data_IF_552274680743
#
_entry.id   IF_552274680743
#
_cell.length_a   1.000
_cell.length_b   1.000
_cell.length_c   1.000
_cell.angle_alpha   90.00
_cell.angle_beta   90.00
_cell.angle_gamma   90.00
#
_symmetry.space_group_name_H-M   'P 1'
#
loop_
_entity.id
_entity.type
_entity.pdbx_description
1 polymer ?
#
# COMPACT_ATOMS: atom_id res chain seq x y z
N UNK A 1 18.20 -7.37 1.46
CA UNK A 1 18.44 -5.86 2.12
C UNK A 1 18.74 -6.27 3.58
N UNK A 2 20.32 -6.05 3.68
CA UNK A 2 21.26 -6.01 5.04
C UNK A 2 20.44 -5.24 6.06
N UNK A 3 20.10 -5.58 6.78
CA UNK A 3 19.72 -4.20 8.11
C UNK A 3 20.88 -3.17 8.10
N UNK A 4 22.13 -3.67 8.11
CA UNK A 4 23.02 -2.53 8.64
C UNK A 4 23.37 -1.27 7.18
N UNK A 5 22.16 -1.54 6.09
CA UNK A 5 21.98 -0.13 5.00
C UNK A 5 21.24 0.99 5.38
N UNK A 6 20.33 0.76 6.70
CA UNK A 6 20.01 1.10 7.20
C UNK A 6 19.52 2.19 8.74
N UNK A 7 20.56 1.45 9.48
CA UNK A 7 21.03 1.22 10.93
C UNK A 7 21.71 3.01 10.97
N UNK A 8 21.94 3.73 9.82
CA UNK A 8 22.33 5.33 10.06
C UNK A 8 21.19 6.38 10.05
N UNK A 9 19.93 5.81 10.59
CA UNK A 9 18.72 6.61 10.14
C UNK A 9 18.44 6.80 11.86
N UNK A 10 17.93 7.99 12.46
CA UNK A 10 18.15 8.11 13.83
C UNK A 10 16.89 7.62 14.24
N UNK A 11 16.69 7.03 15.43
CA UNK A 11 15.80 5.61 16.25
C UNK A 11 14.81 6.81 16.56
N UNK A 12 13.57 6.31 16.41
CA UNK A 12 12.60 7.44 17.60
C UNK A 12 11.48 6.10 18.28
N UNK A 13 11.06 6.56 19.48
CA UNK A 13 10.26 5.63 20.42
C UNK A 13 8.62 6.27 20.38
N UNK A 14 8.20 6.65 19.24
CA UNK A 14 6.66 7.07 19.32
C UNK A 14 5.62 5.60 20.61
N UNK A 15 4.83 7.03 20.76
CA UNK A 15 3.67 6.07 21.63
C UNK A 15 2.71 5.80 20.91
N UNK A 16 1.95 4.47 20.95
CA UNK A 16 0.88 3.92 20.09
C UNK A 16 -0.12 4.83 20.67
N UNK A 17 -0.98 5.09 19.32
CA UNK A 17 -2.59 5.89 19.97
C UNK A 17 -4.07 4.70 19.73
N UNK A 18 -3.50 4.33 18.74
CA UNK A 18 -4.61 3.46 18.24
C UNK A 18 -4.35 2.19 17.57
N UNK A 19 -4.35 0.91 18.07
CA UNK A 19 -4.56 -0.16 16.82
C UNK A 19 -5.66 -0.68 16.70
N UNK A 20 -6.12 -0.52 15.53
CA UNK A 20 -7.82 -0.81 15.25
C UNK A 20 -7.52 -1.90 14.56
N UNK A 21 -8.82 -3.05 14.80
CA UNK A 21 -9.28 -4.34 13.15
C UNK A 21 -9.58 -3.42 12.14
N UNK A 22 -8.81 -3.63 10.96
CA UNK A 22 -9.68 -2.98 9.46
C UNK A 22 -10.48 -4.08 8.65
N UNK A 23 -9.68 -5.46 9.16
CA UNK A 23 -10.50 -6.93 8.37
C UNK A 23 -11.52 -6.85 8.80
N UNK A 24 -12.04 -7.50 8.23
CA UNK A 24 -13.58 -8.26 8.69
C UNK A 24 -13.70 -9.47 9.78
N UNK A 25 -14.01 -9.59 10.70
CA UNK A 25 -14.20 -10.65 11.65
C UNK A 25 -13.99 -11.62 10.92
N UNK A 26 -14.78 -11.43 9.61
CA UNK A 26 -15.12 -13.16 8.97
C UNK A 26 -14.02 -13.22 7.94
N UNK A 27 -12.91 -12.13 7.75
CA UNK A 27 -11.45 -12.96 6.96
C UNK A 27 -10.82 -13.37 7.48
N UNK A 28 -9.84 -14.04 6.81
CA UNK A 28 -9.39 -15.38 6.90
C UNK A 28 -7.99 -14.36 7.90
N UNK A 29 -7.61 -12.93 7.35
CA UNK A 29 -6.42 -12.62 7.56
C UNK A 29 -7.39 -11.52 8.86
N UNK A 30 -6.46 -11.42 9.94
CA UNK A 30 -6.41 -9.92 10.67
C UNK A 30 -5.26 -8.95 9.97
N UNK A 31 -5.86 -7.77 9.70
CA UNK A 31 -5.45 -6.41 9.55
C UNK A 31 -5.81 -5.30 10.29
N UNK A 32 -4.51 -4.42 10.96
CA UNK A 32 -4.27 -3.63 11.41
C UNK A 32 -4.19 -2.12 11.20
N UNK A 33 -4.64 -1.15 11.47
CA UNK A 33 -4.35 0.26 11.18
C UNK A 33 -4.24 0.74 12.75
N UNK A 34 -2.53 0.81 12.84
CA UNK A 34 -1.91 1.21 14.14
C UNK A 34 -1.54 2.75 13.50
N UNK A 35 -1.86 3.75 14.91
CA UNK A 35 -2.05 5.40 15.11
C UNK A 35 -1.04 5.37 16.21
N UNK A 36 -0.10 6.41 15.57
CA UNK A 36 1.09 6.87 16.69
C UNK A 36 1.60 7.63 16.58
N UNK A 37 2.23 8.32 17.51
CA UNK A 37 3.09 10.43 17.88
C UNK A 37 4.51 9.66 17.61
N UNK A 38 4.88 10.57 16.57
CA UNK A 38 6.63 10.64 16.71
C UNK A 38 6.65 11.85 16.85
N UNK A 39 7.90 12.68 17.56
CA UNK A 39 8.84 13.85 17.40
C UNK A 39 8.71 14.23 15.86
N UNK A 40 8.45 15.66 15.97
CA UNK A 40 7.95 16.20 14.48
C UNK A 40 8.87 16.50 13.84
N UNK A 41 10.21 16.40 14.21
CA UNK A 41 11.82 16.29 13.51
C UNK A 41 11.45 15.33 12.55
N UNK A 42 10.53 13.82 13.04
CA UNK A 42 10.36 13.06 12.03
C UNK A 42 9.84 13.44 10.55
N UNK A 43 10.03 13.38 9.59
CA UNK A 43 9.69 14.38 7.86
C UNK A 43 9.30 13.01 7.52
N UNK A 44 8.23 12.96 6.88
CA UNK A 44 7.40 11.83 6.24
C UNK A 44 6.36 12.17 5.41
N UNK A 45 6.67 11.82 4.06
CA UNK A 45 5.37 12.12 3.06
C UNK A 45 4.69 11.04 2.91
N UNK A 46 3.36 11.24 2.07
CA UNK A 46 2.46 10.14 1.52
C UNK A 46 3.36 9.24 0.31
N UNK A 47 3.33 8.34 0.40
CA UNK A 47 4.29 7.67 -0.42
C UNK A 47 5.76 6.79 -0.15
N UNK A 48 5.90 7.18 1.28
CA UNK A 48 7.18 6.83 1.70
C UNK A 48 6.61 6.08 2.89
N UNK A 49 7.77 4.65 3.33
CA UNK A 49 7.72 4.51 3.99
C UNK A 49 8.62 4.81 5.91
N UNK A 50 8.16 4.03 6.70
CA UNK A 50 8.54 4.14 8.11
C UNK A 50 9.12 2.81 8.23
N UNK A 51 10.19 2.64 8.74
CA UNK A 51 10.75 0.91 9.28
C UNK A 51 10.88 1.22 10.53
N UNK A 52 10.05 0.02 10.89
CA UNK A 52 9.62 -0.98 12.44
C UNK A 52 10.82 -1.71 12.86
N UNK A 53 11.40 -1.52 13.98
CA UNK A 53 12.12 -2.46 14.88
C UNK A 53 11.71 -3.15 15.70
N UNK A 54 10.83 -4.44 15.62
CA UNK A 54 10.63 -5.34 16.17
C UNK A 54 11.64 -6.38 17.27
N UNK A 55 11.48 -6.65 18.02
CA UNK A 55 12.67 -7.01 19.00
C UNK A 55 12.46 -8.70 17.94
N UNK A 56 14.14 -8.84 18.15
CA UNK A 56 14.34 -10.35 17.78
C UNK A 56 14.43 -10.78 17.86
N UNK A 57 14.92 -12.48 17.45
CA UNK A 57 15.46 -13.50 18.54
C UNK A 57 16.89 -13.62 19.18
N UNK A 58 16.48 -13.58 20.30
CA UNK A 58 17.93 -13.35 21.15
C UNK A 58 18.58 -14.87 21.30
N UNK A 59 18.12 -15.64 20.78
CA UNK A 59 18.40 -16.89 20.71
C UNK A 59 19.01 -17.29 19.74
N UNK A 60 19.25 -16.31 18.42
CA UNK A 60 20.07 -16.86 17.44
C UNK A 60 21.18 -15.41 17.30
N UNK A 61 20.86 -14.19 17.92
CA UNK A 61 21.74 -12.80 17.88
C UNK A 61 21.61 -11.86 17.48
N UNK A 62 19.92 -11.95 17.18
CA UNK A 62 18.94 -10.93 16.46
C UNK A 62 18.76 -10.13 17.74
N UNK A 63 19.07 -8.72 17.66
CA UNK A 63 18.30 -8.14 18.76
C UNK A 63 17.57 -7.29 18.19
N UNK A 64 17.56 -7.05 16.99
CA UNK A 64 15.89 -6.15 16.35
C UNK A 64 15.61 -6.99 14.91
N UNK A 65 14.48 -7.55 14.51
CA UNK A 65 14.13 -7.70 13.19
C UNK A 65 13.24 -6.73 12.71
N UNK A 66 13.64 -5.60 11.73
CA UNK A 66 13.57 -4.79 10.91
C UNK A 66 12.09 -4.93 9.75
N UNK A 67 11.14 -4.29 9.92
CA UNK A 67 10.42 -3.93 8.82
C UNK A 67 10.29 -2.69 8.35
N UNK A 68 9.88 -2.56 6.75
CA UNK A 68 9.10 -1.38 6.05
C UNK A 68 7.62 -1.72 6.67
N UNK A 69 6.67 -0.53 6.33
CA UNK A 69 6.07 -0.27 6.47
C UNK A 69 5.35 1.45 5.55
N UNK A 70 4.45 1.21 4.77
CA UNK A 70 3.91 2.47 4.12
C UNK A 70 3.27 3.19 4.83
N UNK A 71 3.13 4.37 4.52
CA UNK A 71 2.30 5.77 5.69
C UNK A 71 0.85 5.40 4.95
N UNK A 72 0.03 4.84 5.85
CA UNK A 72 -1.55 4.57 5.87
C UNK A 72 -2.75 5.76 5.65
N UNK A 73 -1.93 7.17 6.33
CA UNK A 73 -3.37 8.10 6.22
C UNK A 73 -2.03 9.16 6.31
N UNK A 74 -2.75 10.84 6.12
CA UNK A 74 -1.94 11.38 5.86
C UNK A 74 -1.16 12.02 6.88
N UNK A 75 0.01 12.64 6.75
CA UNK A 75 1.03 12.87 8.14
C UNK A 75 0.33 14.11 8.48
N UNK A 76 0.00 14.15 10.01
CA UNK A 76 -0.82 15.22 10.49
C UNK A 76 0.26 15.77 11.95
N UNK A 77 0.40 17.01 11.75
CA UNK A 77 1.37 17.69 12.58
C UNK A 77 -0.30 17.82 13.90
N UNK A 78 0.67 17.41 15.09
CA UNK A 78 -0.58 17.92 16.53
C UNK A 78 0.14 19.49 17.08
N UNK A 79 -0.93 20.08 17.70
CA UNK A 79 -0.42 21.20 18.29
C UNK A 79 0.93 21.60 19.45
N UNK A 80 0.73 20.46 19.97
CA UNK A 80 2.17 20.51 20.48
C UNK A 80 3.88 19.72 19.72
N UNK A 81 3.15 19.60 18.09
CA UNK A 81 4.34 19.85 17.25
C UNK A 81 5.19 18.36 17.23
N UNK A 82 4.34 17.32 17.12
CA UNK A 82 4.78 15.80 16.93
C UNK A 82 3.89 15.76 15.47
N UNK A 83 3.93 14.77 15.20
CA UNK A 83 3.76 13.88 13.85
C UNK A 83 2.95 12.90 14.06
N UNK A 84 1.47 12.56 13.68
CA UNK A 84 0.59 11.72 13.76
C UNK A 84 0.67 11.01 12.85
N UNK A 85 1.17 9.49 12.99
CA UNK A 85 1.16 9.00 11.70
C UNK A 85 0.32 7.80 11.75
N UNK A 86 -0.04 6.71 10.31
CA UNK A 86 -1.04 5.62 10.72
C UNK A 86 0.14 4.76 9.75
N UNK A 87 0.16 3.26 10.17
CA UNK A 87 0.20 2.45 9.23
C UNK A 87 -0.44 1.20 9.04
N UNK A 88 -0.32 0.30 7.97
CA UNK A 88 -1.61 -0.51 8.25
C UNK A 88 -0.46 -2.01 8.02
N UNK A 89 -0.91 -2.77 8.58
CA UNK A 89 -0.09 -4.11 9.05
C UNK A 89 -1.38 -5.15 9.04
N UNK A 90 -0.78 -6.30 8.38
CA UNK A 90 -1.60 -7.64 7.88
C UNK A 90 -0.69 -8.64 9.74
N UNK A 91 -1.13 -9.00 10.15
CA UNK A 91 -0.21 -10.52 11.07
C UNK A 91 -0.26 -11.38 10.10
N UNK A 92 1.16 -11.70 9.99
CA UNK A 92 1.67 -12.77 9.11
C UNK A 92 1.82 -14.10 9.60
N UNK A 93 2.00 -15.05 9.05
CA UNK A 93 2.23 -16.87 9.67
C UNK A 93 3.13 -17.39 8.66
N UNK A 94 3.92 -18.04 8.66
CA UNK A 94 4.96 -18.97 7.73
C UNK A 94 4.65 -20.69 8.22
N UNK A 95 5.00 -21.00 7.02
CA UNK A 95 4.94 -22.61 7.62
C UNK A 95 6.27 -23.13 6.78
N UNK A 96 6.94 -23.77 8.25
CA UNK A 96 8.35 -23.96 8.28
C UNK A 96 8.47 -25.23 7.18
N UNK A 97 9.28 -25.33 5.92
CA UNK A 97 8.99 -26.14 5.06
C UNK A 97 9.93 -27.82 5.60
N UNK A 98 10.43 -27.70 6.70
CA UNK A 98 10.85 -29.07 7.29
C UNK A 98 10.03 -29.10 7.94
N UNK A 99 9.23 -29.00 9.04
CA UNK A 99 8.95 -29.51 10.08
C UNK A 99 6.80 -29.22 9.64
N UNK A 100 6.67 -28.33 8.76
CA UNK A 100 5.31 -28.46 8.43
C UNK A 100 4.21 -27.13 9.30
N UNK A 101 4.94 -26.98 10.55
CA UNK A 101 4.23 -26.22 11.38
C UNK A 101 4.15 -24.73 11.16
N UNK A 102 3.20 -24.33 11.59
CA UNK A 102 2.88 -22.37 11.58
C UNK A 102 3.53 -21.82 12.74
N UNK A 103 4.36 -21.10 12.38
CA UNK A 103 5.08 -19.97 13.17
C UNK A 103 4.45 -18.71 12.92
N UNK A 104 4.39 -17.69 13.48
CA UNK A 104 4.23 -16.30 13.87
C UNK A 104 5.30 -15.39 13.14
N UNK A 105 5.37 -14.36 12.26
CA UNK A 105 5.46 -13.84 11.64
C UNK A 105 6.23 -12.86 12.89
N UNK A 106 7.69 -12.01 13.33
CA UNK A 106 7.96 -11.55 14.11
C UNK A 106 7.31 -10.18 14.05
N UNK A 107 7.56 -9.53 13.67
CA UNK A 107 7.59 -7.89 13.70
C UNK A 107 5.85 -7.95 13.32
N UNK A 108 5.34 -8.47 12.47
CA UNK A 108 3.90 -8.37 12.08
C UNK A 108 3.20 -8.37 13.13
N UNK A 109 3.46 -9.56 13.98
CA UNK A 109 2.60 -10.51 15.43
C UNK A 109 2.94 -9.36 16.76
N UNK A 110 4.40 -8.62 16.51
CA UNK A 110 4.84 -7.35 17.52
C UNK A 110 3.76 -6.52 17.60
N UNK A 111 3.57 -6.04 16.25
CA UNK A 111 2.81 -4.68 15.99
C UNK A 111 1.39 -5.18 15.85
N UNK A 112 0.79 -6.24 15.97
CA UNK A 112 -0.70 -6.42 15.71
C UNK A 112 -0.46 -6.45 17.12
N UNK A 113 0.06 -6.76 18.78
CA UNK A 113 -0.71 -7.02 19.85
C UNK A 113 -0.34 -5.37 20.32
N UNK A 114 0.52 -4.78 19.90
CA UNK A 114 0.66 -3.35 20.55
C UNK A 114 -0.79 -2.75 20.86
N UNK A 115 -0.60 -2.37 21.74
CA UNK A 115 -1.96 -1.48 22.61
C UNK A 115 -1.67 0.37 22.54
N UNK A 116 -2.93 0.73 22.69
CA UNK A 116 -2.80 2.77 23.21
C UNK A 116 -1.41 2.39 24.44
N UNK A 117 -0.59 3.41 24.56
CA UNK A 117 0.64 3.29 25.39
C UNK A 117 1.76 2.77 25.14
N UNK A 118 1.65 1.59 24.92
CA UNK A 118 3.01 1.11 24.50
C UNK A 118 4.05 2.21 23.18
N UNK A 119 5.09 1.55 23.16
CA UNK A 119 5.79 2.09 22.41
C UNK A 119 6.52 1.11 21.98
N UNK A 120 6.87 1.74 20.21
CA UNK A 120 7.39 0.83 19.23
C UNK A 120 8.46 1.97 19.34
N UNK A 121 9.82 0.80 18.10
CA UNK A 121 10.67 1.85 17.86
C UNK A 121 10.41 2.05 15.80
N UNK A 122 10.81 3.16 15.97
CA UNK A 122 10.39 3.39 13.94
C UNK A 122 11.48 4.55 13.66
N UNK A 123 11.98 4.38 12.53
CA UNK A 123 13.13 4.70 12.09
C UNK A 123 12.65 5.12 10.40
N UNK A 124 13.57 6.15 9.78
CA UNK A 124 13.26 6.34 8.39
C UNK A 124 13.40 7.89 8.10
N UNK A 125 12.30 8.85 7.21
CA UNK A 125 11.58 8.03 6.46
C UNK A 125 12.44 6.73 5.02
N UNK A 126 12.04 6.39 4.47
CA UNK A 126 12.52 5.45 3.35
C UNK A 126 11.53 5.48 2.25
N UNK A 127 12.41 5.59 1.04
CA UNK A 127 11.76 5.44 -0.18
C UNK A 127 11.21 6.91 -0.83
N UNK A 128 10.77 7.54 -1.87
CA UNK A 128 10.16 7.83 -2.19
C UNK A 128 8.27 8.08 -2.09
N UNK A 129 8.09 10.04 -1.81
CA UNK A 129 7.25 10.42 -2.14
C UNK A 129 6.17 10.14 -3.27
N UNK A 130 5.22 9.88 -3.81
CA UNK A 130 4.09 9.87 -4.82
C UNK A 130 4.34 10.96 -5.55
N UNK A 131 4.58 10.99 -6.23
CA UNK A 131 4.55 12.52 -7.38
C UNK A 131 3.19 12.55 -7.52
N UNK A 132 2.68 14.03 -7.30
CA UNK A 132 1.27 14.56 -7.56
C UNK A 132 1.80 15.15 -9.30
N UNK A 133 0.60 14.93 -9.90
CA UNK A 133 0.51 15.16 -11.35
C UNK A 133 0.82 16.90 -11.35
N UNK A 134 1.06 17.83 -11.92
CA UNK A 134 0.66 19.23 -12.57
C UNK A 134 -0.23 19.36 -13.15
N UNK A 135 -0.76 18.07 -13.94
CA UNK A 135 -1.80 18.58 -14.88
C UNK A 135 -3.00 18.52 -14.39
N UNK A 136 -4.12 18.74 -14.57
CA UNK A 136 -5.22 19.13 -14.15
C UNK A 136 -6.18 18.10 -14.56
N UNK A 137 -5.86 17.63 -15.94
CA UNK A 137 -6.52 16.28 -16.44
C UNK A 137 -6.35 15.45 -16.35
N UNK A 138 -4.78 15.27 -15.53
CA UNK A 138 -4.18 13.86 -15.43
C UNK A 138 -5.06 12.37 -15.16
N UNK A 139 -4.59 11.30 -15.76
CA UNK A 139 -5.58 10.21 -15.35
C UNK A 139 -4.51 9.30 -14.79
N UNK A 140 -5.05 8.77 -13.41
CA UNK A 140 -3.98 8.21 -12.52
C UNK A 140 -4.89 6.86 -12.23
N UNK A 141 -3.73 5.51 -12.15
CA UNK A 141 -4.49 4.67 -12.47
C UNK A 141 -3.53 3.75 -11.81
N UNK A 142 -4.60 4.01 -10.31
CA UNK A 142 -3.78 2.83 -9.03
C UNK A 142 -4.30 1.62 -8.60
N UNK A 143 -3.04 0.33 -8.71
CA UNK A 143 -3.19 -0.90 -8.41
C UNK A 143 -2.86 -1.55 -7.51
N UNK A 144 -3.39 -1.83 -6.53
CA UNK A 144 -3.46 -2.51 -5.20
C UNK A 144 -4.09 -3.39 -4.58
N UNK A 145 -3.26 -4.56 -3.65
CA UNK A 145 -3.70 -5.20 -3.38
C UNK A 145 -3.61 -5.99 -1.65
N UNK A 146 -4.24 -6.17 -0.61
CA UNK A 146 -4.24 -6.57 0.50
C UNK A 146 -3.33 -5.19 1.38
N UNK A 147 -2.44 -5.27 1.60
CA UNK A 147 -2.03 -4.09 2.98
C UNK A 147 -1.46 -3.19 1.81
N UNK A 148 -1.37 -3.92 0.24
CA UNK A 148 -1.27 -2.54 -0.77
C UNK A 148 -1.61 -1.49 -1.02
N UNK A 149 -2.81 -1.16 -0.57
CA UNK A 149 -4.26 -0.22 -0.67
C UNK A 149 -3.66 0.77 0.14
N UNK A 150 -2.78 0.71 1.46
CA UNK A 150 -2.98 1.62 2.24
C UNK A 150 -2.28 2.57 2.10
N UNK A 151 -0.92 2.97 0.90
CA UNK A 151 -0.45 3.89 0.73
C UNK A 151 -1.70 4.92 0.05
N UNK A 152 -2.26 4.21 -1.14
CA UNK A 152 -3.49 4.93 -2.01
C UNK A 152 -4.39 5.29 -1.42
N UNK A 153 -4.98 4.67 0.08
CA UNK A 153 -5.10 5.78 0.76
C UNK A 153 -4.85 7.21 1.14
N UNK A 154 -3.74 6.74 1.81
CA UNK A 154 -3.19 8.15 2.32
C UNK A 154 -2.97 9.27 0.91
N UNK A 155 -2.64 8.39 -0.22
CA UNK A 155 -2.33 9.14 -1.76
C UNK A 155 -3.46 10.16 -1.65
N UNK A 156 -4.54 9.60 -2.12
CA UNK A 156 -6.22 9.98 -2.58
C UNK A 156 -6.15 11.00 -1.34
N UNK A 157 -6.09 11.16 0.12
CA UNK A 157 -6.69 12.12 0.90
C UNK A 157 -5.60 12.78 0.64
N UNK A 158 -4.69 12.68 0.16
CA UNK A 158 -3.37 14.05 0.43
C UNK A 158 -3.43 14.55 -1.24
N UNK A 159 -3.88 13.81 -2.53
CA UNK A 159 -4.41 14.03 -3.61
C UNK A 159 -5.40 15.52 -3.58
N UNK A 160 -6.38 15.20 -3.43
CA UNK A 160 -7.71 16.02 -2.87
C UNK A 160 -7.80 17.19 -2.50
N UNK A 161 -7.00 16.96 -1.22
CA UNK A 161 -6.30 18.29 -0.31
C UNK A 161 -5.59 18.93 -1.12
N UNK A 162 -4.60 18.65 -1.69
CA UNK A 162 -3.90 19.62 -2.66
C UNK A 162 -4.58 20.26 -4.14
N UNK A 163 -4.75 19.27 -4.38
CA UNK A 163 -6.11 19.38 -5.83
C UNK A 163 -6.86 19.40 -6.07
N UNK A 164 -8.05 20.41 -5.11
CA UNK A 164 -9.31 20.58 -4.87
C UNK A 164 -10.23 21.06 -6.44
N UNK A 165 -9.96 21.08 -7.37
CA UNK A 165 -9.89 21.41 -9.00
C UNK A 165 -9.74 20.36 -9.54
N UNK A 166 -9.21 19.68 -9.40
CA UNK A 166 -8.77 18.12 -10.41
C UNK A 166 -10.05 17.81 -11.11
N UNK A 167 -9.96 17.60 -12.44
CA UNK A 167 -10.87 17.54 -13.57
C UNK A 167 -10.01 16.27 -14.59
N UNK A 168 -9.14 15.68 -13.85
CA UNK A 168 -8.40 14.62 -14.77
C UNK A 168 -9.47 13.33 -14.29
N UNK A 169 -8.75 12.04 -13.90
CA UNK A 169 -9.57 10.81 -13.55
C UNK A 169 -8.52 9.94 -12.64
N UNK A 170 -9.48 9.40 -11.77
CA UNK A 170 -8.68 8.12 -10.89
C UNK A 170 -9.18 7.02 -10.54
N UNK A 171 -8.66 5.95 -11.15
CA UNK A 171 -9.01 4.89 -11.35
C UNK A 171 -8.30 4.27 -10.30
N UNK A 172 -9.07 3.36 -9.34
CA UNK A 172 -8.47 2.56 -8.49
C UNK A 172 -8.94 0.97 -8.53
N UNK A 173 -7.84 0.23 -8.96
CA UNK A 173 -8.42 -1.32 -9.24
C UNK A 173 -7.91 -2.14 -7.81
N UNK A 174 -8.74 -2.11 -7.24
CA UNK A 174 -8.69 -2.67 -5.60
C UNK A 174 -8.69 -4.30 -5.79
N UNK A 175 -7.34 -4.99 -5.51
CA UNK A 175 -7.06 -6.79 -5.48
C UNK A 175 -7.33 -7.07 -4.17
N UNK A 176 -8.50 -8.57 -3.67
CA UNK A 176 -8.74 -9.06 -2.82
C UNK A 176 -9.02 -10.50 -3.58
N UNK A 177 -8.54 -11.42 -2.02
CA UNK A 177 -8.87 -12.42 -2.05
C UNK A 177 -10.41 -12.54 -2.18
N UNK A 178 -11.65 -12.22 -1.45
CA UNK A 178 -13.08 -12.10 -1.59
C UNK A 178 -13.31 -10.53 -1.45
N UNK A 179 -14.56 -10.08 -1.06
CA UNK A 179 -15.26 -8.57 -0.83
C UNK A 179 -14.69 -8.17 1.01
N UNK A 180 -14.47 -9.46 1.88
CA UNK A 180 -13.83 -8.87 3.04
C UNK A 180 -12.69 -8.93 2.79
N UNK A 181 -11.58 -8.90 1.98
CA UNK A 181 -10.65 -8.39 1.75
C UNK A 181 -9.68 -6.83 1.68
N UNK A 182 -11.34 -6.57 1.24
CA UNK A 182 -11.28 -4.90 0.45
C UNK A 182 -10.97 -4.04 1.94
N UNK A 183 -9.55 -3.62 1.95
CA UNK A 183 -9.42 -2.90 3.43
C UNK A 183 -9.82 -1.61 2.62
N UNK A 184 -10.27 -0.94 4.39
CA UNK A 184 -10.57 0.40 3.86
C UNK A 184 -11.96 0.66 2.99
N UNK A 185 -12.27 -0.65 2.35
CA UNK A 185 -13.81 -0.38 1.54
C UNK A 185 -15.10 -1.66 2.04
N UNK A 186 -14.72 -2.13 3.25
CA UNK A 186 -15.48 -2.86 3.74
C UNK A 186 -16.46 -1.87 5.10
N UNK A 187 -16.87 -2.99 5.62
CA UNK A 187 -18.18 -3.13 6.62
C UNK A 187 -17.22 -2.28 8.13
N UNK A 188 -16.24 -2.65 8.50
CA UNK A 188 -15.31 -1.88 9.42
C UNK A 188 -14.88 -0.74 9.44
N UNK A 189 -14.22 -0.20 8.04
CA UNK A 189 -13.77 0.96 7.62
C UNK A 189 -14.14 1.27 6.14
N UNK A 190 -14.46 2.09 5.73
CA UNK A 190 -15.42 2.36 4.37
C UNK A 190 -14.38 4.10 3.84
N UNK A 191 -13.38 4.17 3.56
CA UNK A 191 -12.51 5.86 4.11
C UNK A 191 -12.96 5.75 2.49
N UNK A 192 -12.70 5.23 1.45
CA UNK A 192 -13.04 5.12 -0.18
C UNK A 192 -14.11 5.74 -0.42
N UNK A 193 -15.31 5.27 0.37
CA UNK A 193 -16.66 5.84 0.47
C UNK A 193 -16.71 7.75 0.13
N UNK A 194 -15.39 8.47 0.57
CA UNK A 194 -15.81 9.73 0.85
C UNK A 194 -15.59 10.15 -1.03
N UNK A 195 -15.10 9.43 -1.83
CA UNK A 195 -15.31 9.56 -3.10
C UNK A 195 -16.08 9.41 -3.88
N UNK A 196 -16.86 8.09 -4.24
CA UNK A 196 -17.52 7.83 -4.99
C UNK A 196 -18.72 8.57 -5.68
N UNK A 197 -18.70 9.73 -4.99
CA UNK A 197 -19.87 10.71 -5.19
C UNK A 197 -19.07 11.98 -6.53
N UNK A 198 -17.25 11.79 -6.91
CA UNK A 198 -16.50 12.89 -7.11
C UNK A 198 -16.85 11.97 -9.06
N UNK A 199 -17.03 12.69 -9.59
CA UNK A 199 -17.02 12.66 -11.51
C UNK A 199 -15.53 11.86 -11.34
N UNK A 200 -14.75 12.13 -10.77
CA UNK A 200 -13.53 12.40 -10.79
C UNK A 200 -12.78 11.05 -10.40
N UNK A 201 -13.47 10.37 -9.81
CA UNK A 201 -13.34 8.45 -9.23
C UNK A 201 -13.88 7.52 -9.30
N UNK A 202 -13.29 6.51 -9.89
CA UNK A 202 -14.07 5.12 -9.93
C UNK A 202 -13.22 4.27 -9.21
N UNK A 203 -13.68 3.30 -8.53
CA UNK A 203 -12.98 1.95 -7.93
C UNK A 203 -13.81 0.85 -8.58
N UNK A 204 -12.38 -0.46 -9.22
CA UNK A 204 -13.12 -1.29 -9.36
C UNK A 204 -12.15 -2.60 -8.35
N UNK A 205 -12.97 -3.94 -8.12
CA UNK A 205 -12.88 -4.77 -7.45
C UNK A 205 -12.28 -6.15 -8.57
N UNK A 206 -11.07 -5.93 -8.05
CA UNK A 206 -10.23 -7.66 -8.76
C UNK A 206 -10.67 -8.55 -7.46
N UNK A 207 -11.35 -9.35 -7.61
CA UNK A 207 -11.36 -10.71 -6.68
C UNK A 207 -11.08 -11.94 -6.68
N UNK A 208 -10.94 -12.70 -6.51
CA UNK A 208 -9.96 -14.12 -6.89
C UNK A 208 -11.21 -14.85 -7.21
N UNK A 209 -11.26 -15.22 -8.75
CA UNK A 209 -12.43 -16.41 -8.91
C UNK A 209 -12.83 -17.49 -8.21
N UNK A 210 -11.76 -17.77 -7.56
CA UNK A 210 -11.50 -19.41 -6.70
C UNK A 210 -10.99 -19.35 -5.32
N UNK A 211 -11.82 -17.92 -4.23
CA UNK A 211 -11.07 -17.41 -3.41
C UNK A 211 -10.66 -19.28 -1.82
N UNK A 212 -10.01 -19.09 -1.37
CA UNK A 212 -9.27 -20.21 -0.62
C UNK A 212 -8.59 -21.10 -1.59
N UNK A 213 -8.72 -21.12 -2.65
CA UNK A 213 -7.92 -22.09 -3.52
C UNK A 213 -7.04 -21.67 -4.71
N UNK A 214 -6.97 -20.64 -5.04
CA UNK A 214 -5.60 -19.55 -5.34
C UNK A 214 -5.79 -18.79 -5.18
N UNK A 215 -4.20 -17.69 -4.27
CA UNK A 215 -4.21 -16.62 -3.76
C UNK A 215 -3.69 -15.88 -4.98
N UNK A 216 -4.46 -15.79 -6.02
CA UNK A 216 -4.60 -14.99 -7.42
C UNK A 216 -5.51 -14.24 -7.78
N UNK A 217 -5.31 -12.56 -7.65
CA UNK A 217 -6.22 -11.54 -7.80
C UNK A 217 -6.79 -11.25 -9.30
N UNK A 218 -7.54 -11.61 -9.80
CA UNK A 218 -8.26 -11.63 -10.86
C UNK A 218 -8.41 -10.01 -11.68
N UNK A 219 -6.83 -9.75 -11.69
CA UNK A 219 -6.72 -8.53 -12.50
C UNK A 219 -6.99 -8.63 -13.73
N UNK A 220 -7.45 -9.71 -14.66
CA UNK A 220 -7.31 -9.99 -15.63
C UNK A 220 -9.47 -9.03 -16.19
N UNK A 221 -10.43 -10.11 -15.20
CA UNK A 221 -11.45 -9.42 -15.18
C UNK A 221 -11.75 -8.27 -14.97
N UNK A 222 -11.07 -7.72 -14.33
CA UNK A 222 -11.05 -6.48 -13.90
C UNK A 222 -10.78 -5.46 -14.98
N UNK A 223 -9.60 -5.86 -15.86
CA UNK A 223 -8.90 -4.52 -16.20
C UNK A 223 -9.57 -4.94 -17.94
N UNK A 224 -9.78 -6.20 -18.00
CA UNK A 224 -10.50 -6.40 -19.67
C UNK A 224 -11.84 -5.83 -20.14
N UNK A 225 -12.39 -5.77 -18.93
CA UNK A 225 -13.72 -4.83 -18.33
C UNK A 225 -14.01 -3.46 -19.24
N UNK A 226 -12.45 -2.95 -18.65
CA UNK A 226 -12.26 -1.19 -19.28
C UNK A 226 -10.68 -1.74 -20.46
N UNK A 227 -10.79 -2.45 -21.31
CA UNK A 227 -9.53 -2.66 -22.20
C UNK A 227 -8.88 -1.28 -23.08
N UNK A 228 -10.45 -0.96 -23.45
CA UNK A 228 -10.16 0.25 -24.77
C UNK A 228 -10.00 1.43 -24.30
N UNK A 229 -10.37 1.96 -22.82
CA UNK A 229 -9.80 2.68 -21.61
C UNK A 229 -8.47 3.03 -21.63
N UNK A 230 -8.11 1.61 -20.98
CA UNK A 230 -7.05 1.11 -20.07
C UNK A 230 -5.25 1.44 -21.46
N UNK A 231 -6.32 0.89 -22.57
CA UNK A 231 -5.12 1.28 -23.88
C UNK A 231 -5.24 2.45 -24.90
N UNK A 232 -5.86 2.93 -24.52
CA UNK A 232 -6.21 4.71 -25.04
C UNK A 232 -4.95 5.33 -24.06
N UNK A 233 -5.30 5.18 -22.99
CA UNK A 233 -4.81 6.31 -21.50
C UNK A 233 -3.23 5.58 -21.21
N UNK A 234 -3.03 4.51 -21.49
CA UNK A 234 -1.59 3.83 -20.94
C UNK A 234 -0.47 4.50 -22.29
N UNK A 235 -1.19 4.34 -23.00
CA UNK A 235 -0.46 5.44 -24.34
C UNK A 235 -0.33 7.03 -24.54
N UNK A 236 -0.62 7.53 -23.46
CA UNK A 236 -0.75 9.07 -23.24
C UNK A 236 -0.24 9.76 -22.14
N UNK A 237 0.21 11.08 -22.43
CA UNK A 237 1.59 11.86 -21.95
C UNK A 237 1.03 12.02 -20.54
N UNK A 238 -0.05 11.74 -20.06
CA UNK A 238 -0.40 12.28 -18.89
C UNK A 238 -1.19 11.45 -17.75
N UNK A 239 -0.90 10.38 -18.27
CA UNK A 239 -1.21 9.25 -17.83
C UNK A 239 -0.16 8.48 -16.33
N UNK A 240 -0.51 8.16 -15.22
CA UNK A 240 0.46 8.35 -14.31
C UNK A 240 0.17 7.07 -13.17
N UNK A 241 0.92 5.93 -12.96
CA UNK A 241 0.65 4.47 -12.55
C UNK A 241 0.95 4.14 -11.43
N UNK A 242 0.57 3.58 -10.38
CA UNK A 242 0.96 3.97 -9.51
C UNK A 242 0.37 2.26 -9.03
N UNK A 243 1.75 1.02 -8.50
CA UNK A 243 1.45 -0.18 -7.76
C UNK A 243 1.66 -0.37 -7.00
N UNK A 244 0.90 -0.73 -5.80
CA UNK A 244 1.47 -1.19 -4.41
C UNK A 244 0.88 -3.17 -4.21
N UNK A 245 1.38 -3.23 -3.52
CA UNK A 245 1.46 -4.98 -2.97
C UNK A 245 2.70 -5.62 -2.86
N UNK A 246 2.19 -7.19 -2.99
CA UNK A 246 3.38 -8.26 -2.90
C UNK A 246 4.09 -7.84 -4.04
N UNK A 247 5.37 -8.28 -4.57
CA UNK A 247 5.99 -8.04 -5.71
C UNK A 247 5.92 -9.08 -6.65
N UNK A 248 5.11 -9.91 -6.77
CA UNK A 248 4.36 -10.55 -7.63
C UNK A 248 3.15 -10.35 -8.31
N UNK A 249 2.82 -8.85 -8.09
CA UNK A 249 1.45 -8.05 -8.87
C UNK A 249 2.44 -7.61 -9.51
N UNK A 250 3.22 -7.70 -10.29
CA UNK A 250 4.41 -6.79 -10.97
C UNK A 250 4.13 -7.61 -12.03
N UNK A 251 4.59 -8.89 -11.81
CA UNK A 251 4.09 -9.99 -12.67
C UNK A 251 3.22 -10.37 -13.36
N UNK A 252 1.93 -10.33 -12.92
CA UNK A 252 0.85 -10.35 -12.89
C UNK A 252 0.20 -8.90 -13.71
N UNK A 253 0.59 -7.99 -13.69
CA UNK A 253 -0.09 -7.15 -13.99
C UNK A 253 0.68 -7.09 -15.63
N UNK A 254 1.86 -7.34 -15.52
CA UNK A 254 2.54 -7.49 -17.23
C UNK A 254 1.78 -8.07 -18.10
N UNK A 255 1.59 -9.50 -17.42
CA UNK A 255 0.65 -10.37 -18.30
C UNK A 255 -0.69 -9.72 -18.74
N UNK A 256 -1.72 -9.16 -17.98
CA UNK A 256 -2.91 -8.50 -18.33
C UNK A 256 -2.92 -7.32 -19.31
N UNK A 257 -1.35 -6.39 -18.81
CA UNK A 257 -1.47 -5.10 -19.72
C UNK A 257 -0.71 -5.18 -21.68
N UNK A 258 0.10 -6.44 -21.05
CA UNK A 258 0.82 -6.76 -21.97
C UNK A 258 -0.97 -7.08 -23.43
N UNK A 259 -2.02 -7.72 -23.05
CA UNK A 259 -3.19 -8.17 -23.29
C UNK A 259 -3.56 -7.29 -23.87
N UNK A 260 -4.18 -6.08 -22.92
CA UNK A 260 -5.17 -4.90 -23.17
C UNK A 260 -3.90 -3.91 -24.26
N UNK A 261 -2.87 -3.72 -24.23
CA UNK A 261 -1.82 -3.45 -24.98
C UNK A 261 -1.61 -4.18 -26.59
N UNK A 262 -2.47 -5.23 -26.56
CA UNK A 262 -2.08 -6.13 -27.95
C UNK A 262 -0.82 -7.24 -28.22
N UNK A 263 0.28 -6.90 -27.28
CA UNK A 263 1.43 -7.41 -27.52
C UNK A 263 2.26 -7.07 -26.40
N UNK A 264 3.01 -7.92 -25.60
CA UNK A 264 3.80 -7.63 -24.62
C UNK A 264 5.42 -6.77 -25.44
N UNK A 265 5.37 -6.65 -26.92
CA UNK A 265 6.16 -5.41 -26.95
C UNK A 265 5.72 -4.07 -27.08
N UNK A 266 4.65 -3.65 -27.39
CA UNK A 266 3.82 -2.41 -27.34
C UNK A 266 3.66 -2.23 -25.70
N UNK A 267 3.44 -3.17 -24.98
CA UNK A 267 3.47 -3.09 -23.39
C UNK A 267 4.72 -2.56 -22.55
N UNK A 268 5.55 -3.41 -23.33
CA UNK A 268 7.08 -3.28 -22.44
C UNK A 268 7.84 -2.00 -23.10
N UNK A 269 7.57 -1.27 -24.05
CA UNK A 269 7.64 0.06 -24.82
C UNK A 269 6.71 1.06 -24.03
N UNK A 270 5.47 0.98 -23.71
CA UNK A 270 4.96 1.77 -22.37
C UNK A 270 5.31 1.96 -21.27
N UNK A 271 5.64 0.73 -20.46
CA UNK A 271 6.13 0.65 -19.34
C UNK A 271 7.52 1.06 -19.38
N UNK A 272 8.74 0.92 -20.07
CA UNK A 272 9.62 2.03 -20.13
C UNK A 272 9.80 3.34 -20.54
N UNK A 273 9.05 3.41 -21.02
CA UNK A 273 8.51 4.74 -21.27
C UNK A 273 7.79 5.71 -19.98
N UNK A 274 6.89 5.48 -19.35
CA UNK A 274 6.22 5.51 -17.96
C UNK A 274 7.10 5.60 -17.37
N UNK A 275 8.34 4.71 -17.00
CA UNK A 275 9.30 4.60 -16.14
C UNK A 275 10.32 5.66 -16.25
N UNK A 276 11.06 5.61 -17.66
CA UNK A 276 11.52 7.08 -17.66
C UNK A 276 11.13 7.78 -17.65
N UNK A 277 9.82 8.41 -17.33
CA UNK A 277 9.27 10.14 -17.45
C UNK A 277 9.30 10.17 -15.68
N UNK A 278 9.17 9.17 -14.88
CA UNK A 278 8.73 9.03 -13.73
C UNK A 278 7.30 8.92 -13.34
N UNK A 279 6.29 8.25 -14.07
CA UNK A 279 4.62 8.21 -14.04
C UNK A 279 4.43 6.84 -13.95
N UNK A 280 5.39 5.98 -13.57
CA UNK A 280 4.92 4.24 -13.10
C UNK A 280 5.85 4.60 -11.87
N UNK A 281 4.96 4.29 -10.89
CA UNK A 281 5.62 3.96 -9.20
C UNK A 281 5.33 2.91 -8.63
N UNK A 282 6.53 1.90 -8.16
CA UNK A 282 6.05 0.53 -7.44
C UNK A 282 6.59 0.72 -6.31
N UNK A 283 5.51 0.63 -5.28
CA UNK A 283 5.85 0.25 -3.57
C UNK A 283 5.39 -1.51 -3.43
N UNK A 284 5.78 -2.13 -3.87
CA UNK A 284 6.49 -3.20 -3.65
C UNK A 284 7.21 -3.76 -2.89
N UNK A 285 6.76 -5.27 -1.75
CA UNK A 285 7.54 -5.61 -0.43
C UNK A 285 7.34 -6.99 -0.97
#
# INVERSE_FOLDING_TARGET
MIIEDYVHSRLYDPEVLESRRISAAEANDEVRDIQFEVDGRFDVQVGQNNGELAPGRQEIGQDHHFRLYSIADVPQRTDDGKLRLSICVRRCYYIDEFSGERYPGIASNYLCDLKPGDKLTVTGPYGQAFPIPAENDATLIMIGAGTGIAPFRAFMKHFYQQRPDFQGRIWLFHGGDTGLDLLYRNREVDDFALYYDRETFEAFNALSERPGWSETTDWAAAMHARGEELERWLSEPHTYVYVAGLERIIDELDLVLAEVAGSNRIWFRWKDDLKAEGRWVELVY
#
